data_IF_959937990692
#
_entry.id   IF_959937990692
#
_cell.length_a   1.000
_cell.length_b   1.000
_cell.length_c   1.000
_cell.angle_alpha   90.00
_cell.angle_beta   90.00
_cell.angle_gamma   90.00
#
_symmetry.space_group_name_H-M   'P 1'
#
loop_
_entity.id
_entity.type
_entity.pdbx_description
1 polymer ?
#
# COMPACT_ATOMS: atom_id res chain seq x y z
N UNK A 1 6.70 5.76 -29.93
CA UNK A 1 6.40 4.73 -29.33
C UNK A 1 6.85 3.79 -28.47
N UNK A 2 6.42 3.79 -27.18
CA UNK A 2 7.14 2.88 -26.17
C UNK A 2 7.14 1.88 -26.48
N UNK A 3 8.46 0.86 -26.19
CA UNK A 3 8.28 -0.56 -26.27
C UNK A 3 8.43 -1.15 -24.81
N UNK A 4 7.86 -2.50 -24.59
CA UNK A 4 8.23 -3.23 -23.27
C UNK A 4 9.45 -4.18 -24.09
N UNK A 5 9.59 -4.56 -22.74
CA UNK A 5 10.90 -5.50 -22.93
C UNK A 5 10.68 -6.42 -23.83
N UNK A 6 9.66 -7.07 -23.96
CA UNK A 6 9.66 -8.49 -24.51
C UNK A 6 9.36 -7.80 -26.33
N UNK A 7 9.63 -6.20 -26.79
CA UNK A 7 9.69 -6.32 -27.57
C UNK A 7 7.99 -5.46 -28.26
N UNK A 8 7.17 -5.98 -27.53
CA UNK A 8 5.56 -5.18 -28.03
C UNK A 8 5.21 -3.84 -28.01
N UNK A 9 4.70 -3.45 -28.04
CA UNK A 9 3.81 -1.95 -28.20
C UNK A 9 3.44 -1.81 -26.69
N UNK A 10 3.26 -0.83 -26.13
CA UNK A 10 3.06 -0.71 -24.75
C UNK A 10 1.39 -0.05 -25.08
N UNK A 11 0.56 -1.25 -24.49
CA UNK A 11 -1.06 -0.81 -24.55
C UNK A 11 -1.30 -0.58 -23.55
N UNK A 12 -2.12 0.88 -23.00
CA UNK A 12 -2.54 0.49 -21.79
C UNK A 12 -3.90 1.13 -21.95
N UNK A 13 -4.69 0.40 -21.47
CA UNK A 13 -6.48 0.76 -22.07
C UNK A 13 -7.03 2.33 -20.74
N UNK A 14 -6.23 2.16 -19.74
CA UNK A 14 -7.12 3.16 -18.94
C UNK A 14 -6.17 4.26 -19.40
N UNK A 15 -6.55 5.46 -19.55
CA UNK A 15 -6.17 6.84 -19.81
C UNK A 15 -5.31 7.32 -18.56
N UNK A 16 -6.12 7.36 -17.18
CA UNK A 16 -5.22 8.01 -16.38
C UNK A 16 -3.92 6.97 -16.08
N UNK A 17 -3.61 5.63 -16.18
CA UNK A 17 -2.65 5.31 -16.34
C UNK A 17 -1.68 6.00 -17.49
N UNK A 18 -2.39 5.34 -18.58
CA UNK A 18 -1.44 6.43 -19.45
C UNK A 18 -0.84 8.14 -19.37
N UNK A 19 -1.52 8.47 -18.89
CA UNK A 19 -0.89 9.97 -18.46
C UNK A 19 0.07 9.81 -17.42
N UNK A 20 -0.56 8.72 -16.28
CA UNK A 20 1.05 8.51 -15.34
C UNK A 20 2.10 8.39 -15.83
N UNK A 21 1.93 7.37 -16.62
CA UNK A 21 3.18 6.31 -17.03
C UNK A 21 4.02 7.34 -18.16
N UNK A 22 3.19 8.45 -18.51
CA UNK A 22 3.68 8.95 -19.52
C UNK A 22 4.08 10.30 -19.05
N UNK A 23 4.10 10.82 -17.74
CA UNK A 23 4.31 11.77 -16.70
C UNK A 23 6.06 11.11 -16.00
N UNK A 24 5.70 9.49 -15.57
CA UNK A 24 7.41 8.88 -15.19
C UNK A 24 8.00 9.23 -16.40
N UNK A 25 8.18 8.97 -17.25
CA UNK A 25 9.17 9.55 -18.85
C UNK A 25 8.83 10.80 -18.99
N UNK A 26 8.33 11.86 -19.10
CA UNK A 26 8.55 13.20 -18.46
C UNK A 26 9.81 13.49 -18.07
N UNK A 27 8.97 13.06 -16.53
CA UNK A 27 10.41 13.47 -15.30
C UNK A 27 11.74 13.08 -15.55
N UNK A 28 12.28 12.14 -16.09
CA UNK A 28 13.38 11.13 -16.71
C UNK A 28 14.66 12.52 -17.21
N UNK A 29 15.75 13.02 -16.88
CA UNK A 29 16.84 13.85 -17.21
C UNK A 29 17.77 12.79 -18.07
N UNK A 30 18.64 13.60 -17.92
CA UNK A 30 19.90 12.75 -18.70
C UNK A 30 19.69 10.97 -18.42
N UNK A 31 19.76 10.65 -17.62
CA UNK A 31 19.80 9.23 -17.24
C UNK A 31 18.71 8.61 -16.98
N UNK A 32 18.14 7.34 -17.16
CA UNK A 32 16.89 6.94 -16.97
C UNK A 32 17.11 6.23 -15.96
N UNK A 33 16.23 6.51 -14.72
CA UNK A 33 16.37 6.30 -13.21
C UNK A 33 14.62 5.07 -13.33
N UNK A 34 14.89 3.97 -13.81
CA UNK A 34 13.98 2.60 -13.75
C UNK A 34 13.58 2.46 -12.17
N UNK A 35 14.31 2.92 -11.08
CA UNK A 35 13.54 2.56 -10.46
C UNK A 35 12.57 3.49 -9.62
N UNK A 36 12.34 4.65 -10.31
CA UNK A 36 11.64 5.95 -10.20
C UNK A 36 10.44 5.73 -11.33
N UNK A 37 10.10 4.80 -12.32
CA UNK A 37 9.32 4.99 -13.09
C UNK A 37 8.62 3.15 -12.67
N UNK A 38 8.37 2.93 -11.55
CA UNK A 38 7.08 1.85 -10.63
C UNK A 38 5.70 1.45 -11.80
N UNK A 39 5.41 2.68 -11.99
CA UNK A 39 4.10 2.30 -13.16
C UNK A 39 4.61 2.02 -14.10
N UNK A 40 5.40 2.36 -15.00
CA UNK A 40 6.04 1.98 -16.38
C UNK A 40 6.51 0.34 -16.11
N UNK A 41 7.10 -0.02 -15.13
CA UNK A 41 7.72 -1.68 -14.33
C UNK A 41 6.32 -2.29 -14.48
N UNK A 42 5.41 -1.99 -14.00
CA UNK A 42 4.27 -2.66 -13.28
C UNK A 42 3.41 -2.95 -14.76
N UNK A 43 3.33 -1.75 -15.40
CA UNK A 43 2.62 -2.23 -16.54
C UNK A 43 3.39 -3.22 -18.07
N UNK A 44 4.74 -3.03 -18.06
CA UNK A 44 5.51 -3.89 -18.73
C UNK A 44 5.24 -5.33 -18.10
N UNK A 45 5.13 -5.25 -16.83
CA UNK A 45 5.05 -6.91 -15.97
C UNK A 45 3.64 -7.42 -16.44
N UNK A 46 2.58 -6.45 -16.15
CA UNK A 46 1.20 -6.60 -16.35
C UNK A 46 0.89 -7.30 -17.81
N UNK A 47 1.70 -6.38 -18.60
CA UNK A 47 1.34 -6.35 -20.39
C UNK A 47 1.89 -7.84 -21.01
N UNK A 48 3.64 -8.17 -20.48
CA UNK A 48 4.28 -9.32 -21.12
C UNK A 48 3.93 -10.33 -20.47
N UNK A 49 3.50 -10.14 -18.91
CA UNK A 49 3.17 -11.27 -18.29
C UNK A 49 4.22 -12.54 -18.48
N UNK A 50 5.54 -12.06 -18.12
CA UNK A 50 6.44 -13.16 -18.37
C UNK A 50 6.46 -14.70 -17.43
N UNK A 51 5.91 -14.59 -16.58
CA UNK A 51 5.53 -16.06 -15.15
C UNK A 51 4.33 -16.70 -15.87
N UNK A 52 3.79 -16.21 -17.50
CA UNK A 52 2.27 -16.90 -17.53
C UNK A 52 1.16 -16.83 -16.41
N UNK A 53 0.63 -16.00 -15.24
CA UNK A 53 0.57 -16.19 -14.37
C UNK A 53 -1.07 -15.85 -14.41
N UNK A 54 -1.80 -16.81 -14.10
CA UNK A 54 -3.70 -16.36 -13.86
C UNK A 54 -4.03 -15.94 -13.02
N UNK A 55 -5.27 -15.24 -12.62
CA UNK A 55 -5.58 -14.49 -11.74
C UNK A 55 -5.93 -15.12 -10.75
N UNK A 56 -6.08 -16.65 -10.70
CA UNK A 56 -6.08 -17.64 -9.81
C UNK A 56 -4.55 -17.95 -8.89
N UNK A 57 -4.00 -18.17 -9.93
CA UNK A 57 -2.25 -17.84 -9.35
C UNK A 57 -1.84 -17.23 -8.70
N UNK A 58 -2.61 -15.51 -8.87
CA UNK A 58 -1.75 -14.03 -7.96
C UNK A 58 -2.55 -14.33 -6.93
N UNK A 59 -3.79 -14.50 -7.42
CA UNK A 59 -4.73 -14.39 -5.51
C UNK A 59 -4.05 -15.92 -4.66
N UNK A 60 -4.11 -16.88 -5.13
CA UNK A 60 -3.90 -17.81 -4.37
C UNK A 60 -2.59 -17.27 -3.81
N UNK A 61 -1.44 -16.59 -4.19
CA UNK A 61 -0.16 -16.16 -3.56
C UNK A 61 -0.63 -15.08 -3.01
N UNK A 62 -1.42 -14.44 -3.13
CA UNK A 62 -1.85 -12.91 -2.35
C UNK A 62 -2.61 -13.47 -1.15
N UNK A 63 -2.96 -14.58 -1.26
CA UNK A 63 -3.93 -15.27 0.39
C UNK A 63 -2.58 -15.98 0.70
N UNK A 64 -1.89 -16.90 0.42
CA UNK A 64 -0.68 -17.09 1.15
C UNK A 64 -0.21 -15.98 2.64
N UNK A 65 -0.29 -14.50 2.11
CA UNK A 65 0.01 -13.73 3.23
C UNK A 65 -1.25 -13.01 3.70
N UNK A 66 -2.15 -13.58 3.68
CA UNK A 66 -3.63 -13.62 4.84
C UNK A 66 -3.24 -14.68 6.11
N UNK A 67 -3.02 -15.49 5.71
CA UNK A 67 -2.82 -16.53 6.67
C UNK A 67 -1.88 -15.84 7.40
N UNK A 68 -0.37 -15.90 7.22
CA UNK A 68 0.31 -15.57 8.25
C UNK A 68 0.74 -14.02 8.30
N UNK A 69 -0.54 -12.74 8.49
CA UNK A 69 -0.46 -11.33 8.04
C UNK A 69 -0.35 -10.52 9.02
N UNK A 70 0.82 -10.22 9.09
CA UNK A 70 1.76 -9.84 10.55
C UNK A 70 0.61 -8.51 11.16
N UNK A 71 -0.07 -7.96 10.73
CA UNK A 71 -1.40 -7.33 11.42
C UNK A 71 -2.05 -8.10 12.93
N UNK A 72 -2.20 -9.12 12.18
CA UNK A 72 -3.30 -10.12 13.54
C UNK A 72 -2.30 -10.91 14.31
N UNK A 73 -0.93 -10.58 14.17
CA UNK A 73 0.32 -11.45 15.40
C UNK A 73 0.63 -10.72 15.94
N UNK A 74 0.39 -10.44 17.36
CA UNK A 74 0.71 -9.34 18.03
C UNK A 74 1.37 -10.27 19.25
N UNK A 75 2.55 -9.57 19.34
CA UNK A 75 3.79 -9.95 20.64
C UNK A 75 3.51 -9.88 21.26
N UNK A 76 3.40 -10.37 22.93
CA UNK A 76 2.69 -10.32 24.25
C UNK A 76 3.62 -10.10 24.98
N UNK A 77 5.07 -10.60 24.51
CA UNK A 77 6.18 -10.26 25.56
C UNK A 77 6.07 -8.99 26.17
N UNK A 78 5.27 -7.57 24.87
CA UNK A 78 5.46 -6.14 25.42
C UNK A 78 3.99 -6.02 26.75
N UNK A 79 3.37 -7.30 26.74
CA UNK A 79 1.72 -7.23 28.16
C UNK A 79 2.50 -7.37 29.06
N UNK A 80 3.12 -6.35 30.03
CA UNK A 80 2.52 -5.93 31.53
C UNK A 80 1.26 -5.84 31.48
N UNK A 81 0.49 -5.60 30.72
CA UNK A 81 -1.11 -5.10 30.72
C UNK A 81 -2.26 -5.74 30.17
N UNK A 82 -2.96 -6.89 30.86
CA UNK A 82 -3.59 -7.12 30.49
C UNK A 82 -4.98 -8.02 29.69
N UNK A 83 -5.21 -9.33 29.22
CA UNK A 83 -6.30 -9.85 29.63
C UNK A 83 -7.47 -9.22 28.26
N UNK A 84 -7.40 -9.53 27.60
CA UNK A 84 -8.24 -9.19 25.96
C UNK A 84 -7.62 -9.43 24.87
N UNK A 85 -6.75 -10.37 24.80
CA UNK A 85 -6.47 -11.47 23.73
C UNK A 85 -7.02 -12.55 23.66
N UNK A 86 -8.06 -12.38 23.16
CA UNK A 86 -9.44 -13.63 23.04
C UNK A 86 -8.81 -14.40 22.11
N UNK A 87 -8.03 -15.57 21.69
CA UNK A 87 -7.79 -16.78 21.30
C UNK A 87 -9.07 -17.03 20.47
N UNK A 88 -8.39 -16.01 18.95
CA UNK A 88 -8.98 -16.20 17.72
C UNK A 88 -7.36 -16.04 16.66
N UNK A 89 -6.65 -17.30 17.03
CA UNK A 89 -4.92 -16.84 15.85
C UNK A 89 -5.15 -17.76 14.40
N UNK A 90 -6.34 -17.61 13.88
CA UNK A 90 -6.69 -18.15 12.81
C UNK A 90 -7.37 -17.33 11.54
N UNK A 91 -7.51 -16.90 10.67
CA UNK A 91 -8.42 -16.19 9.67
C UNK A 91 -9.10 -17.49 9.33
N UNK A 92 -10.42 -17.84 9.65
CA UNK A 92 -11.53 -18.53 9.38
C UNK A 92 -11.19 -18.47 7.71
N UNK A 93 -11.82 -19.83 7.55
CA UNK A 93 -11.94 -20.35 5.54
C UNK A 93 -13.02 -19.58 5.06
N UNK A 94 -13.75 -19.15 6.14
CA UNK A 94 -15.16 -18.74 5.44
C UNK A 94 -14.39 -16.96 4.94
N UNK A 95 -13.72 -16.26 5.97
CA UNK A 95 -13.52 -14.76 5.60
C UNK A 95 -12.22 -15.14 4.43
N UNK A 96 -11.38 -15.85 4.44
CA UNK A 96 -10.60 -16.20 3.25
C UNK A 96 -11.02 -16.35 1.77
N UNK A 97 -12.32 -17.00 2.08
CA UNK A 97 -13.31 -17.21 0.61
C UNK A 97 -13.92 -15.39 0.56
N UNK A 98 -13.93 -14.78 1.01
CA UNK A 98 -14.38 -13.81 1.19
C UNK A 98 -13.52 -12.45 0.37
N UNK A 99 -11.86 -12.62 1.00
CA UNK A 99 -11.14 -11.99 0.92
C UNK A 99 -10.73 -12.58 -1.07
N UNK A 100 -10.47 -13.84 -1.25
CA UNK A 100 -10.47 -14.24 -2.55
C UNK A 100 -11.73 -14.00 -3.74
N UNK A 101 -12.85 -14.25 -3.27
CA UNK A 101 -13.90 -13.45 -3.68
C UNK A 101 -13.80 -12.06 -4.94
N UNK A 102 -12.92 -11.17 -3.31
CA UNK A 102 -12.97 -9.76 -3.73
C UNK A 102 -11.63 -9.30 -4.57
N UNK A 103 -10.72 -10.21 -4.07
CA UNK A 103 -9.19 -10.40 -5.37
C UNK A 103 -10.01 -10.63 -6.45
N UNK A 104 -10.64 -11.65 -6.94
CA UNK A 104 -11.25 -12.01 -7.92
C UNK A 104 -11.78 -11.47 -8.75
N UNK A 105 -12.49 -10.36 -8.14
CA UNK A 105 -13.36 -9.21 -8.83
C UNK A 105 -12.34 -8.27 -9.75
N UNK A 106 -11.12 -8.29 -9.22
CA UNK A 106 -10.43 -7.71 -10.39
C UNK A 106 -9.60 -8.19 -11.62
N UNK A 107 -9.81 -6.99 -12.49
CA UNK A 107 -9.13 -7.42 -13.67
C UNK A 107 -7.09 -7.86 -13.33
N UNK A 108 -6.55 -8.68 -14.43
CA UNK A 108 -5.62 -8.88 -14.24
C UNK A 108 -4.22 -7.80 -13.84
N UNK A 109 -4.47 -6.65 -14.92
CA UNK A 109 -3.47 -5.72 -14.52
C UNK A 109 -3.94 -5.27 -12.92
N UNK A 110 -4.74 -4.90 -12.44
CA UNK A 110 -5.30 -4.33 -11.28
C UNK A 110 -4.11 -5.13 -10.27
N UNK A 111 -4.89 -7.07 -10.66
CA UNK A 111 -4.50 -7.93 -9.92
C UNK A 111 -2.58 -8.06 -9.63
N UNK A 112 -1.87 -7.50 -10.38
CA UNK A 112 -0.61 -7.01 -10.51
C UNK A 112 -0.11 -6.25 -9.96
N UNK A 113 -0.75 -5.20 -9.96
CA UNK A 113 -0.60 -4.13 -8.92
C UNK A 113 -0.92 -4.48 -7.34
N UNK A 114 -1.94 -5.28 -7.06
CA UNK A 114 -2.26 -5.91 -5.84
C UNK A 114 -1.15 -6.53 -5.35
N UNK A 115 -0.63 -7.69 -5.60
CA UNK A 115 0.18 -8.47 -5.53
C UNK A 115 1.51 -7.57 -5.33
N UNK A 116 2.02 -7.31 -5.98
CA UNK A 116 3.04 -5.74 -5.68
C UNK A 116 3.37 -5.20 -4.71
N UNK A 117 1.65 -4.44 -4.48
CA UNK A 117 1.55 -3.67 -2.90
C UNK A 117 1.21 -4.49 -1.59
N UNK A 118 1.15 -5.79 -1.65
CA UNK A 118 1.20 -7.16 -1.32
C UNK A 118 2.59 -7.64 -0.42
N UNK A 119 3.08 -8.02 -1.80
CA UNK A 119 4.90 -8.48 -1.27
C UNK A 119 5.57 -7.39 -0.77
N UNK A 120 5.20 -6.12 -0.55
CA UNK A 120 5.98 -4.82 -0.35
C UNK A 120 6.00 -4.82 1.43
N UNK A 121 4.96 -4.82 1.93
CA UNK A 121 4.21 -4.48 3.35
C UNK A 121 3.89 -6.16 3.89
N UNK A 122 4.29 -7.16 3.18
CA UNK A 122 3.66 -8.55 3.94
C UNK A 122 2.71 -8.80 4.40
N UNK A 123 1.51 -7.74 3.78
CA UNK A 123 0.16 -8.06 4.37
C UNK A 123 -0.80 -7.58 3.21
N UNK A 124 -2.19 -8.63 3.62
CA UNK A 124 -3.54 -8.41 2.76
C UNK A 124 -4.03 -7.11 2.85
N UNK A 125 -4.64 -6.80 4.30
CA UNK A 125 -5.03 -5.72 4.64
C UNK A 125 -4.48 -4.67 4.81
N UNK A 126 -3.65 -3.90 5.12
CA UNK A 126 -2.64 -3.06 4.61
C UNK A 126 -3.19 -2.60 2.99
N UNK A 127 -2.80 -3.54 2.08
CA UNK A 127 -2.65 -2.41 0.52
C UNK A 127 -4.43 -2.69 0.29
N UNK A 128 -5.08 -3.38 0.94
CA UNK A 128 -6.68 -3.23 1.13
C UNK A 128 -7.16 -1.79 1.45
N UNK A 129 -6.32 -1.25 2.27
CA UNK A 129 -7.16 -0.20 3.15
C UNK A 129 -6.64 0.88 2.54
N UNK A 130 -5.20 1.01 2.55
CA UNK A 130 -4.75 1.77 1.27
C UNK A 130 -5.86 2.14 0.02
N UNK A 131 -6.25 0.94 -0.54
CA UNK A 131 -6.96 0.97 -1.93
C UNK A 131 -8.58 1.40 -1.66
N UNK A 132 -8.94 1.33 -0.56
CA UNK A 132 -10.43 1.82 -0.47
C UNK A 132 -10.37 3.21 0.46
N UNK A 133 -8.85 3.78 0.57
CA UNK A 133 -8.79 5.21 0.82
C UNK A 133 -9.04 5.26 2.46
N UNK A 134 -9.14 4.07 3.38
CA UNK A 134 -9.41 4.21 5.02
C UNK A 134 -7.87 4.41 5.57
N UNK A 135 -6.81 4.01 4.65
CA UNK A 135 -5.71 4.45 5.47
C UNK A 135 -4.34 5.22 4.53
N UNK A 136 -3.69 6.09 4.78
CA UNK A 136 -2.83 6.65 4.18
C UNK A 136 -1.35 5.60 3.41
N UNK A 137 -0.93 5.69 2.47
CA UNK A 137 0.43 4.73 2.12
C UNK A 137 1.35 4.76 3.20
N UNK A 138 1.88 6.26 3.44
CA UNK A 138 2.81 6.12 4.80
C UNK A 138 2.36 5.64 5.91
N UNK A 139 1.32 5.50 6.58
CA UNK A 139 0.85 5.21 7.71
C UNK A 139 0.83 3.84 7.55
N UNK A 140 0.08 3.14 6.50
CA UNK A 140 0.31 2.05 6.04
C UNK A 140 1.45 1.23 6.41
N UNK A 141 2.64 1.97 5.65
CA UNK A 141 4.06 1.43 5.97
C UNK A 141 4.20 1.23 7.43
N UNK A 142 4.12 2.18 8.07
CA UNK A 142 4.43 2.86 9.98
C UNK A 142 3.87 1.39 10.05
N UNK A 143 2.42 1.18 10.14
CA UNK A 143 1.97 -0.03 10.62
C UNK A 143 3.07 -1.52 10.25
N UNK A 144 2.97 -1.89 9.23
CA UNK A 144 4.11 -2.56 8.40
C UNK A 144 5.17 -2.86 9.72
N UNK A 145 5.85 -1.77 9.85
CA UNK A 145 7.33 -1.72 10.50
C UNK A 145 7.18 -1.21 12.02
N UNK A 146 6.29 -1.29 12.60
CA UNK A 146 6.04 -0.66 14.12
C UNK A 146 6.90 -1.67 15.11
N UNK A 147 7.27 -2.96 14.83
CA UNK A 147 8.35 -3.57 15.35
C UNK A 147 9.80 -3.37 14.99
N UNK A 148 10.13 -3.25 14.45
CA UNK A 148 11.03 -3.36 13.47
C UNK A 148 11.48 -1.48 14.13
N UNK A 149 10.52 -0.61 14.08
CA UNK A 149 10.62 0.42 14.92
C UNK A 149 11.29 1.00 16.17
N UNK A 150 10.34 -0.39 16.82
CA UNK A 150 10.41 -0.23 18.62
C UNK A 150 11.69 -0.94 18.31
N UNK A 151 12.22 -1.47 17.91
CA UNK A 151 13.58 -2.71 17.91
C UNK A 151 14.64 -1.31 18.24
N UNK A 152 14.53 -0.50 17.05
CA UNK A 152 15.60 0.57 16.40
C UNK A 152 15.79 1.24 17.67
N UNK A 153 14.68 1.74 18.23
CA UNK A 153 14.63 2.84 19.54
C UNK A 153 15.01 1.81 20.60
N UNK A 154 15.16 0.72 20.81
CA UNK A 154 15.66 0.48 21.83
C UNK A 154 16.97 -0.05 21.78
N UNK A 155 17.54 -0.42 20.64
CA UNK A 155 18.83 -0.63 20.69
C UNK A 155 19.85 0.15 19.78
N UNK A 156 19.23 1.40 19.03
CA UNK A 156 19.62 2.31 18.43
C UNK A 156 19.53 2.27 17.07
N UNK A 157 19.66 3.28 16.66
CA UNK A 157 18.91 4.18 14.94
C UNK A 157 20.41 3.71 14.22
N UNK A 158 20.88 2.92 13.09
CA UNK A 158 21.96 3.29 11.86
C UNK A 158 20.74 4.50 11.63
N UNK A 159 21.20 5.81 11.54
CA UNK A 159 21.11 7.09 10.80
C UNK A 159 21.44 6.37 9.01
N UNK A 160 20.53 6.92 8.11
CA UNK A 160 20.34 6.73 6.97
C UNK A 160 19.77 5.53 6.28
N UNK A 161 19.84 4.32 6.70
CA UNK A 161 19.03 2.97 6.81
C UNK A 161 17.86 3.27 6.71
N UNK A 162 17.04 3.19 7.84
CA UNK A 162 16.04 3.29 8.28
C UNK A 162 14.97 4.25 7.43
N UNK A 163 15.42 5.16 7.39
CA UNK A 163 14.59 5.95 6.48
C UNK A 163 14.99 6.13 5.01
N UNK A 164 15.30 5.40 4.34
CA UNK A 164 15.63 4.98 2.84
C UNK A 164 14.57 3.96 2.74
N UNK A 165 14.34 2.79 3.53
CA UNK A 165 13.50 1.49 4.02
C UNK A 165 12.25 1.86 3.10
N UNK A 166 11.58 3.09 4.51
CA UNK A 166 10.53 3.41 4.91
C UNK A 166 10.08 3.99 3.53
N UNK A 167 11.24 5.07 2.96
CA UNK A 167 10.43 6.04 1.73
C UNK A 167 10.70 4.77 0.37
N UNK A 168 11.42 3.69 0.21
CA UNK A 168 11.15 3.12 -0.54
C UNK A 168 9.98 1.75 -0.26
N UNK A 169 9.67 1.59 0.53
CA UNK A 169 8.04 0.36 0.59
C UNK A 169 7.16 1.51 0.63
N UNK A 170 7.70 2.91 1.46
CA UNK A 170 6.06 3.87 0.71
C UNK A 170 5.52 3.59 -0.79
N UNK A 171 6.96 4.40 -1.44
CA UNK A 171 7.31 4.26 -2.66
C UNK A 171 6.31 2.94 -3.39
N UNK A 172 6.55 2.21 -3.36
CA UNK A 172 6.20 0.89 -3.59
C UNK A 172 4.69 0.58 -3.69
N UNK A 173 4.26 0.84 -2.01
CA UNK A 173 2.84 0.38 -1.74
C UNK A 173 2.09 1.35 -2.61
N UNK A 174 2.51 2.75 -2.60
CA UNK A 174 1.34 3.64 -3.12
C UNK A 174 1.45 3.30 -4.63
N UNK A 175 2.79 3.29 -5.25
CA UNK A 175 2.68 3.03 -6.69
C UNK A 175 1.77 1.91 -7.28
N UNK A 176 1.51 0.51 -6.15
CA UNK A 176 0.78 -0.42 -6.73
C UNK A 176 -0.80 0.17 -6.20
N UNK A 177 -1.13 0.50 -5.40
CA UNK A 177 -2.11 1.25 -4.91
C UNK A 177 -2.90 1.77 -6.03
N UNK A 178 -1.98 2.87 -6.58
CA UNK A 178 -2.10 4.10 -7.50
C UNK A 178 -2.16 2.74 -9.18
N UNK A 179 -1.82 2.26 -9.24
CA UNK A 179 -1.56 0.78 -10.52
C UNK A 179 -3.39 0.42 -10.32
N UNK A 180 -3.42 -0.33 -9.38
CA UNK A 180 -4.75 -0.86 -8.97
C UNK A 180 -5.83 -0.09 -9.24
N UNK A 181 -5.73 1.42 -8.81
CA UNK A 181 -6.87 2.49 -8.75
C UNK A 181 -7.25 2.90 -9.87
N UNK A 182 -6.11 3.19 -11.40
CA UNK A 182 -6.20 3.23 -12.05
C UNK A 182 -6.78 2.39 -13.19
N UNK A 183 -6.91 0.99 -12.95
CA UNK A 183 -6.96 -0.10 -13.80
C UNK A 183 -8.08 -0.66 -13.03
N UNK A 184 -8.31 -0.37 -11.78
CA UNK A 184 -9.97 -0.77 -11.74
C UNK A 184 -10.98 0.34 -11.86
N UNK A 185 -12.10 0.27 -12.88
CA UNK A 185 -13.18 0.72 -13.16
C UNK A 185 -13.89 1.39 -12.64
N UNK A 186 -13.54 3.14 -12.78
CA UNK A 186 -14.22 4.13 -11.50
C UNK A 186 -15.91 3.37 -11.92
N UNK A 187 -15.42 3.13 -9.91
CA UNK A 187 -16.72 2.45 -8.87
C UNK A 187 -16.47 3.98 -7.99
N UNK A 188 -16.25 4.64 -8.82
CA UNK A 188 -16.22 6.80 -7.94
C UNK A 188 -17.91 6.95 -8.32
N UNK A 189 -18.91 6.10 -8.16
CA UNK A 189 -20.12 6.86 -8.30
C UNK A 189 -20.92 6.47 -6.85
N UNK A 190 -20.52 5.29 -5.94
CA UNK A 190 -20.97 4.89 -4.89
C UNK A 190 -20.80 4.57 -3.61
N UNK A 191 -18.99 4.71 -3.29
CA UNK A 191 -18.46 5.32 -2.17
C UNK A 191 -18.08 6.56 -2.11
N UNK A 192 -18.94 7.39 -0.99
CA UNK A 192 -19.30 8.95 -0.94
C UNK A 192 -17.43 9.87 -0.93
N UNK A 193 -17.54 10.19 -2.01
CA UNK A 193 -16.40 11.34 -2.51
C UNK A 193 -16.45 12.37 -0.96
N UNK A 194 -15.33 11.81 -0.29
CA UNK A 194 -14.65 12.79 0.80
C UNK A 194 -13.47 13.39 -0.39
N UNK A 195 -13.80 14.31 -0.91
CA UNK A 195 -12.50 15.49 -1.25
C UNK A 195 -11.30 15.26 -0.57
N UNK A 196 -10.47 14.45 -0.88
CA UNK A 196 -9.03 14.68 -0.41
C UNK A 196 -8.66 16.32 -1.00
N UNK A 197 -8.35 17.08 0.29
CA UNK A 197 -8.16 18.44 0.53
C UNK A 197 -6.33 18.18 -0.15
N UNK A 198 -6.14 18.59 -1.55
CA UNK A 198 -4.79 18.66 -1.82
C UNK A 198 -3.87 19.63 -1.22
N UNK A 199 -3.18 18.97 -0.17
CA UNK A 199 -1.68 19.63 0.08
C UNK A 199 -1.07 19.84 -0.83
N UNK A 200 -1.08 20.75 -1.45
CA UNK A 200 0.14 21.11 -2.57
C UNK A 200 0.86 22.14 -1.77
N UNK A 201 2.21 21.72 -1.56
CA UNK A 201 3.51 21.61 -0.67
C UNK A 201 4.05 22.26 -1.90
N UNK A 202 3.90 23.55 -1.50
CA UNK A 202 4.93 24.17 -3.02
C UNK A 202 6.45 24.60 -2.54
N UNK A 203 7.32 24.27 -2.80
CA UNK A 203 8.68 24.55 -2.68
C UNK A 203 9.07 26.18 -2.95
N UNK A 204 9.43 26.53 -1.88
CA UNK A 204 10.14 28.24 -1.81
C UNK A 204 8.96 28.75 -0.72
N UNK A 205 9.39 29.33 0.41
CA UNK A 205 9.46 30.36 1.00
C UNK A 205 9.84 30.44 2.85
N UNK A 206 11.33 30.21 2.77
CA UNK A 206 11.85 30.63 4.54
C UNK A 206 10.39 32.17 5.11
N UNK A 207 10.18 31.99 5.26
CA UNK A 207 9.99 33.26 6.69
C UNK A 207 8.64 33.15 7.71
N UNK A 208 8.99 33.02 8.92
CA UNK A 208 7.65 33.90 10.26
C UNK A 208 6.43 33.57 10.00
N UNK A 209 6.20 32.69 10.78
CA UNK A 209 4.87 32.73 11.38
C UNK A 209 4.89 32.17 13.13
N UNK A 210 5.70 32.51 13.67
CA UNK A 210 5.90 32.17 15.80
C UNK A 210 4.98 33.12 15.77
N UNK A 211 3.91 32.50 16.65
CA UNK A 211 3.11 33.59 17.53
C UNK A 211 2.35 32.30 18.60
N UNK A 212 3.23 32.03 19.60
CA UNK A 212 3.29 31.45 20.88
C UNK A 212 1.91 30.92 21.22
N UNK A 213 1.14 29.50 21.28
CA UNK A 213 0.46 29.60 22.37
C UNK A 213 0.81 27.65 23.09
N UNK A 214 1.85 27.33 23.81
CA UNK A 214 1.89 26.45 25.01
C UNK A 214 1.68 25.24 24.67
N UNK A 215 2.72 24.17 24.17
CA UNK A 215 2.92 22.85 24.76
C UNK A 215 1.54 22.15 25.45
N UNK A 216 1.20 21.17 24.49
CA UNK A 216 0.68 19.99 25.09
C UNK A 216 1.10 19.10 24.23
N UNK A 217 2.00 17.82 24.51
CA UNK A 217 2.41 16.98 23.62
C UNK A 217 1.38 16.04 23.10
N UNK A 218 0.51 15.95 22.25
CA UNK A 218 -0.58 15.30 21.67
C UNK A 218 0.42 14.08 21.40
N UNK A 219 0.48 12.77 21.87
CA UNK A 219 0.52 11.78 21.69
C UNK A 219 -0.53 11.13 20.24
N UNK A 220 0.02 10.86 19.43
CA UNK A 220 -0.90 10.58 18.34
C UNK A 220 -1.94 9.42 18.85
N UNK A 221 -3.02 9.17 18.66
CA UNK A 221 -3.28 7.77 19.10
C UNK A 221 -2.83 6.53 18.17
N UNK A 222 -1.77 5.54 18.26
CA UNK A 222 -1.51 4.54 18.16
C UNK A 222 -2.56 3.17 17.30
N UNK A 223 -3.40 3.83 18.37
CA UNK A 223 -4.33 2.62 18.30
C UNK A 223 -5.68 2.81 17.38
N UNK A 224 -5.55 4.32 16.83
CA UNK A 224 -7.05 4.01 15.43
C UNK A 224 -6.55 3.45 14.26
N UNK A 225 -5.21 3.83 13.94
CA UNK A 225 -5.30 2.59 12.42
C UNK A 225 -5.25 1.10 12.20
N UNK A 226 -4.84 0.35 13.74
CA UNK A 226 -5.19 -0.76 14.15
C UNK A 226 -6.17 -0.95 13.73
N UNK A 227 -7.30 -0.31 15.33
CA UNK A 227 -8.80 -0.89 15.35
C UNK A 227 -9.50 -0.72 13.59
N UNK A 228 -9.05 0.47 12.98
CA UNK A 228 -9.57 0.25 11.58
C UNK A 228 -9.06 -1.00 10.53
N UNK A 229 -8.46 -1.72 10.89
CA UNK A 229 -8.01 -3.18 10.12
C UNK A 229 -9.03 -4.40 10.92
N UNK A 230 -9.28 -4.65 12.43
CA UNK A 230 -9.78 -5.14 12.88
C UNK A 230 -11.12 -5.33 12.38
N UNK A 231 -12.17 -3.99 12.13
CA UNK A 231 -13.20 -3.39 11.54
C UNK A 231 -13.26 -3.70 9.68
N UNK A 232 -11.69 -3.79 8.87
CA UNK A 232 -12.30 -3.95 7.56
C UNK A 232 -12.46 -5.55 7.25
N UNK A 233 -12.12 -6.08 8.26
CA UNK A 233 -12.67 -7.51 8.24
C UNK A 233 -14.04 -7.68 8.26
N UNK A 234 -14.71 -7.40 9.28
CA UNK A 234 -16.52 -6.42 9.29
C UNK A 234 -16.66 -5.99 8.37
N UNK A 235 -16.06 -4.92 7.60
CA UNK A 235 -16.64 -4.38 6.23
C UNK A 235 -16.73 -4.85 5.36
N UNK A 236 -15.97 -5.78 5.54
CA UNK A 236 -16.38 -7.19 3.97
C UNK A 236 -17.56 -7.86 3.77
N UNK A 237 -18.20 -7.42 5.32
CA UNK A 237 -19.09 -8.18 5.01
C UNK A 237 -20.74 -7.55 4.73
N UNK A 238 -20.43 -6.79 4.19
CA UNK A 238 -21.13 -5.61 3.63
C UNK A 238 -21.51 -5.51 2.26
#
# INVERSE_FOLDING_TARGET
>A
MLKTQGGNVLQIESEPLALAVAEEWASQEEHLHMSNMRLTGLAFTAQDNPLHATKESITTKILEYLHGDTILYWNDESAKLENHCSETDAVSAADAKIVEKWLMSYNFWALTGMQYAVESVKSVLLPYSVVTFKLGAAEAVHCATIEQKTQSETWGTVEWAHDIEQHELTARLSAGALFVYFNTRLQLVRIGCRRVRHVYVSPCTVAHVFGTATARHARLPSCSAIVQCHYAVHALQL
#
